data_IF_430586688995
#
_entry.id   IF_430586688995
#
_cell.length_a   1.000
_cell.length_b   1.000
_cell.length_c   1.000
_cell.angle_alpha   90.00
_cell.angle_beta   90.00
_cell.angle_gamma   90.00
#
_symmetry.space_group_name_H-M   'P 1'
#
loop_
_entity.id
_entity.type
_entity.pdbx_description
1 polymer ?
#
# COMPACT_ATOMS: atom_id res chain seq x y z
N UNK A 1 -12.65 4.41 -11.35
CA UNK A 1 -12.96 4.28 -13.15
C UNK A 1 -13.34 2.90 -12.99
N UNK A 2 -13.55 1.69 -12.70
CA UNK A 2 -14.25 0.55 -12.33
C UNK A 2 -15.30 0.63 -11.89
N UNK A 3 -15.52 1.44 -11.08
CA UNK A 3 -16.31 1.70 -9.76
C UNK A 3 -17.79 1.44 -10.27
N UNK A 4 -17.93 2.28 -11.68
CA UNK A 4 -19.06 2.02 -12.30
C UNK A 4 -19.20 1.03 -12.65
N UNK A 5 -18.62 0.41 -13.38
CA UNK A 5 -18.72 -1.10 -13.81
C UNK A 5 -19.12 -1.88 -13.18
N UNK A 6 -18.73 -2.44 -12.03
CA UNK A 6 -18.88 -2.68 -11.00
C UNK A 6 -20.26 -2.55 -10.14
N UNK A 7 -20.82 -1.50 -10.31
CA UNK A 7 -22.03 -0.50 -9.16
C UNK A 7 -20.81 -0.07 -7.55
N UNK A 8 -19.61 -0.34 -7.52
CA UNK A 8 -19.32 0.23 -6.44
C UNK A 8 -19.23 1.57 -6.17
N UNK A 9 -19.60 2.05 -5.50
CA UNK A 9 -20.13 3.73 -4.47
C UNK A 9 -18.72 4.06 -3.97
N UNK A 10 -18.59 2.95 -2.47
CA UNK A 10 -17.13 3.27 -2.13
C UNK A 10 -15.94 2.44 -2.28
N UNK A 11 -14.89 3.28 -2.33
CA UNK A 11 -13.64 2.63 -2.55
C UNK A 11 -12.60 3.48 -2.36
N UNK A 12 -11.10 2.78 -1.68
CA UNK A 12 -10.24 3.12 -1.94
C UNK A 12 -9.26 2.65 -2.43
N UNK A 13 -8.41 3.54 -3.52
CA UNK A 13 -6.88 3.67 -3.61
C UNK A 13 -5.78 3.52 -3.21
N UNK A 14 -4.87 2.76 -2.36
CA UNK A 14 -3.95 2.76 -1.33
C UNK A 14 -2.39 2.64 -2.54
N UNK A 15 -1.96 4.16 -2.02
CA UNK A 15 -0.49 3.77 -3.00
C UNK A 15 0.49 3.45 -2.14
N UNK A 16 0.96 2.35 -2.59
CA UNK A 16 2.12 1.93 -1.70
C UNK A 16 3.22 1.58 -2.46
N UNK A 17 4.27 3.39 -2.79
CA UNK A 17 5.14 3.73 -3.58
C UNK A 17 6.32 4.28 -2.88
N UNK A 18 6.90 5.37 -3.31
CA UNK A 18 7.96 5.84 -2.56
C UNK A 18 7.51 6.46 -1.18
N UNK A 19 6.20 6.96 -1.29
CA UNK A 19 5.51 6.98 -0.24
C UNK A 19 4.35 6.44 0.11
N UNK A 20 3.83 6.74 1.13
CA UNK A 20 2.08 5.98 1.34
C UNK A 20 0.99 6.92 1.39
N UNK A 21 0.15 6.65 0.46
CA UNK A 21 -1.07 7.40 0.27
C UNK A 21 -2.06 7.01 -0.05
N UNK A 22 -3.85 7.49 -0.11
CA UNK A 22 -4.51 7.02 -0.27
C UNK A 22 -5.63 8.15 -0.95
N UNK A 23 -6.01 7.41 -2.18
CA UNK A 23 -7.49 8.05 -2.73
C UNK A 23 -8.52 7.67 -2.28
N UNK A 24 -9.88 8.63 -1.80
CA UNK A 24 -10.86 7.83 -1.28
C UNK A 24 -12.70 8.88 -1.74
N UNK A 25 -12.83 7.14 -2.53
CA UNK A 25 -14.13 7.23 -3.33
C UNK A 25 -15.45 6.89 -1.94
N UNK A 26 -16.28 8.00 -1.61
CA UNK A 26 -17.38 7.92 -0.74
C UNK A 26 -18.57 8.17 -1.50
N UNK A 27 -19.88 7.60 -1.55
CA UNK A 27 -21.04 7.70 -2.29
C UNK A 27 -20.62 8.06 -3.77
N UNK A 28 -20.01 6.98 -4.74
CA UNK A 28 -19.14 7.94 -5.89
C UNK A 28 -18.56 9.14 -6.04
N UNK A 29 -18.20 9.86 -4.96
CA UNK A 29 -17.91 11.24 -4.89
C UNK A 29 -15.96 10.91 -4.34
N UNK A 30 -15.58 11.71 -5.16
CA UNK A 30 -13.74 11.66 -4.51
C UNK A 30 -14.01 12.85 -2.70
N UNK A 31 -13.28 12.00 -2.14
CA UNK A 31 -13.30 12.92 -0.56
C UNK A 31 -12.01 13.90 -0.64
N UNK A 32 -11.72 14.96 -0.43
CA UNK A 32 -10.99 15.74 -0.66
C UNK A 32 -10.45 16.52 -0.12
N UNK A 33 -11.20 16.57 1.19
CA UNK A 33 -11.30 17.36 2.49
C UNK A 33 -11.27 19.17 2.09
N UNK A 34 -11.48 19.80 3.57
CA UNK A 34 -11.60 21.13 3.16
C UNK A 34 -10.58 21.76 2.30
N UNK A 35 -9.39 21.39 2.13
CA UNK A 35 -7.90 21.30 1.32
C UNK A 35 -7.38 20.61 0.01
N UNK A 36 -8.18 19.78 -0.17
CA UNK A 36 -7.85 19.03 -0.86
C UNK A 36 -6.75 17.96 -0.78
N UNK A 37 -6.61 17.90 0.50
CA UNK A 37 -5.19 17.12 1.30
C UNK A 37 -5.79 15.87 2.14
N UNK A 38 -7.12 15.01 1.53
CA UNK A 38 -7.30 13.92 2.08
C UNK A 38 -6.92 13.27 1.78
N UNK A 39 -6.85 12.12 2.79
CA UNK A 39 -5.29 10.78 2.13
C UNK A 39 -4.44 11.09 2.34
N UNK A 40 -4.21 11.69 3.49
CA UNK A 40 -2.58 11.44 4.14
C UNK A 40 -2.48 10.16 5.03
N UNK A 41 -2.62 9.41 4.39
CA UNK A 41 -2.74 7.43 4.65
C UNK A 41 -1.51 7.03 5.70
N UNK A 42 -0.58 7.71 4.59
CA UNK A 42 1.00 7.54 5.28
C UNK A 42 1.09 8.07 6.61
N UNK A 43 0.93 9.15 7.25
CA UNK A 43 1.08 9.93 8.67
C UNK A 43 -0.04 8.98 9.23
N UNK A 44 -0.27 8.15 9.31
CA UNK A 44 -1.44 7.34 10.46
C UNK A 44 -0.26 6.94 11.31
N UNK A 45 -0.36 7.41 12.17
CA UNK A 45 0.22 6.22 13.34
C UNK A 45 0.01 5.06 13.63
N UNK A 46 0.56 3.90 13.25
CA UNK A 46 0.74 2.95 13.72
C UNK A 46 1.62 2.35 14.97
N UNK A 47 2.45 3.04 15.15
CA UNK A 47 3.31 2.69 16.72
C UNK A 47 3.61 4.00 17.40
N UNK A 48 3.03 4.53 18.43
CA UNK A 48 3.09 5.85 18.91
C UNK A 48 4.59 5.90 19.48
N UNK A 49 5.56 4.79 20.09
CA UNK A 49 6.46 4.82 20.29
C UNK A 49 7.54 4.58 19.38
N UNK A 50 7.15 5.16 17.58
CA UNK A 50 7.81 4.35 16.23
C UNK A 50 8.72 5.47 16.10
N UNK A 51 9.65 5.54 15.07
CA UNK A 51 10.55 6.25 14.62
C UNK A 51 9.71 8.29 13.86
N UNK A 52 10.37 9.07 14.25
CA UNK A 52 10.03 10.36 13.94
C UNK A 52 10.22 10.01 12.63
N UNK A 53 8.71 10.60 11.93
CA UNK A 53 8.36 10.69 10.77
C UNK A 53 9.11 12.72 10.12
N UNK A 54 9.09 12.92 8.65
CA UNK A 54 9.27 14.25 9.00
C UNK A 54 7.69 15.34 8.96
N UNK A 55 6.69 14.80 8.86
CA UNK A 55 5.57 15.45 9.26
C UNK A 55 5.65 15.73 10.68
N UNK A 56 6.75 15.45 10.89
CA UNK A 56 6.52 16.15 12.85
C UNK A 56 5.85 15.15 13.50
N UNK A 57 4.73 14.11 13.11
CA UNK A 57 4.47 12.76 13.86
C UNK A 57 5.34 11.46 14.36
N UNK A 58 5.04 10.76 14.71
CA UNK A 58 5.67 9.20 15.07
C UNK A 58 5.27 8.30 14.95
N UNK A 59 5.80 7.14 14.55
CA UNK A 59 5.33 5.93 14.07
C UNK A 59 4.07 5.76 12.64
N UNK A 60 4.08 6.84 11.74
CA UNK A 60 3.40 7.03 10.82
C UNK A 60 3.85 5.58 9.89
N UNK A 61 3.11 5.20 9.46
CA UNK A 61 2.90 3.48 8.66
C UNK A 61 3.61 3.90 7.46
N UNK A 62 3.79 5.38 6.74
CA UNK A 62 5.41 5.29 5.72
C UNK A 62 6.63 4.57 6.42
N UNK A 63 6.49 5.42 7.39
CA UNK A 63 8.34 5.08 7.96
C UNK A 63 8.50 3.38 8.27
N UNK A 64 7.37 2.60 7.91
CA UNK A 64 7.42 0.73 8.34
C UNK A 64 7.08 0.42 7.08
N UNK A 65 6.82 1.16 5.69
CA UNK A 65 6.11 0.09 4.28
C UNK A 65 5.84 0.56 3.14
N UNK A 66 6.82 2.32 3.39
CA UNK A 66 7.11 2.84 1.72
C UNK A 66 7.94 1.73 1.25
N UNK A 67 7.53 1.89 -0.26
CA UNK A 67 9.14 1.42 -0.59
C UNK A 67 10.22 1.81 -0.61
N UNK A 68 10.12 3.24 -0.57
CA UNK A 68 11.55 3.88 -0.04
C UNK A 68 12.37 2.95 1.37
N UNK A 69 11.48 3.07 2.26
CA UNK A 69 12.11 2.33 3.65
C UNK A 69 12.04 1.14 3.56
N UNK A 70 11.71 0.31 2.54
CA UNK A 70 11.82 -1.23 2.23
C UNK A 70 13.08 -1.22 1.61
N UNK A 71 13.50 -0.80 0.51
CA UNK A 71 14.85 -0.45 0.04
C UNK A 71 16.00 -0.19 1.35
N UNK A 72 15.63 0.89 1.88
CA UNK A 72 16.53 0.94 3.00
C UNK A 72 16.69 -0.21 3.87
N UNK A 73 16.07 -0.71 4.48
CA UNK A 73 16.04 -2.39 5.24
C UNK A 73 16.59 -3.06 4.67
N UNK A 74 16.49 -3.41 3.57
CA UNK A 74 17.03 -4.55 2.36
C UNK A 74 19.00 -4.11 2.35
N UNK A 75 18.81 -2.54 2.13
CA UNK A 75 20.48 -2.00 1.99
C UNK A 75 21.08 -2.22 3.35
N UNK A 76 20.60 -2.26 4.48
CA UNK A 76 20.55 -2.15 6.11
C UNK A 76 21.38 -4.01 6.10
N UNK A 77 20.30 -4.62 5.41
CA UNK A 77 20.97 -5.80 5.58
C UNK A 77 21.89 -6.39 4.66
N UNK A 78 22.24 -6.04 3.50
CA UNK A 78 22.99 -5.91 2.90
C UNK A 78 24.57 -5.67 3.15
N UNK A 79 24.70 -4.41 4.12
CA UNK A 79 25.55 -3.82 4.72
C UNK A 79 26.18 -4.72 5.69
N UNK A 80 25.26 -5.44 6.25
CA UNK A 80 25.64 -6.09 7.15
C UNK A 80 25.91 -7.48 6.59
N UNK A 81 26.42 -7.51 5.90
CA UNK A 81 27.01 -8.94 5.19
C UNK A 81 25.67 -10.07 4.85
N UNK A 82 24.68 -9.92 5.11
CA UNK A 82 23.52 -10.91 4.55
C UNK A 82 23.88 -11.34 3.33
N UNK A 83 23.89 -12.85 3.20
CA UNK A 83 23.82 -13.50 1.76
C UNK A 83 22.51 -12.90 0.96
N UNK A 84 22.79 -12.46 -0.54
CA UNK A 84 21.46 -12.26 -1.16
C UNK A 84 21.93 -11.63 -2.32
N UNK A 85 21.54 -12.10 -3.95
CA UNK A 85 21.21 -12.18 -5.15
C UNK A 85 21.15 -10.57 -5.16
N UNK A 86 20.40 -9.17 -4.63
CA UNK A 86 20.29 -8.27 -4.42
C UNK A 86 21.65 -7.42 -4.61
N UNK A 87 21.65 -6.26 -5.27
CA UNK A 87 22.97 -5.49 -4.74
C UNK A 87 22.53 -4.34 -4.53
N UNK A 88 22.70 -3.03 -3.55
CA UNK A 88 22.42 -1.94 -3.16
C UNK A 88 21.92 -0.94 -4.28
N UNK A 89 22.76 -0.79 -5.33
CA UNK A 89 23.02 -0.17 -6.96
C UNK A 89 21.47 -0.54 -7.79
N UNK A 90 20.91 -1.45 -7.53
CA UNK A 90 19.54 -1.86 -8.35
C UNK A 90 18.85 -2.62 -7.44
N UNK A 91 17.73 -1.70 -6.45
CA UNK A 91 16.88 -2.24 -5.94
C UNK A 91 16.01 -1.70 -6.64
N UNK A 92 15.22 -2.00 -7.36
CA UNK A 92 14.07 -2.11 -7.99
C UNK A 92 12.80 -2.86 -8.09
N UNK A 93 11.61 -2.54 -8.26
CA UNK A 93 10.31 -3.59 -8.00
C UNK A 93 10.61 -4.58 -8.84
N UNK A 94 10.96 -4.62 -10.06
CA UNK A 94 11.87 -6.02 -11.22
C UNK A 94 12.41 -6.62 -10.33
N UNK A 95 13.63 -5.99 -9.72
CA UNK A 95 14.92 -6.79 -9.19
C UNK A 95 14.55 -7.24 -7.91
N UNK A 96 13.49 -6.94 -7.28
CA UNK A 96 13.19 -7.46 -6.27
C UNK A 96 12.53 -8.65 -6.07
N UNK A 97 11.15 -8.43 -7.35
CA UNK A 97 10.22 -9.39 -7.11
C UNK A 97 11.14 -10.46 -8.25
N UNK A 98 12.34 -10.69 -8.54
CA UNK A 98 13.14 -11.59 -9.01
C UNK A 98 13.81 -12.51 -7.84
N UNK A 99 14.31 -11.49 -6.98
CA UNK A 99 14.65 -12.02 -5.67
C UNK A 99 13.43 -12.92 -5.06
N UNK A 100 12.52 -12.46 -4.79
CA UNK A 100 11.38 -12.83 -4.04
C UNK A 100 11.32 -14.26 -4.76
N UNK A 101 11.01 -14.43 -6.03
CA UNK A 101 10.60 -15.57 -6.69
C UNK A 101 11.59 -16.42 -6.71
N UNK A 102 13.15 -16.34 -6.57
CA UNK A 102 13.92 -17.44 -6.45
C UNK A 102 14.23 -17.73 -4.62
N UNK A 103 13.69 -17.04 -4.18
CA UNK A 103 13.61 -17.49 -2.53
C UNK A 103 14.63 -16.85 -2.47
N UNK A 104 15.16 -15.56 -2.31
CA UNK A 104 16.12 -14.67 -1.81
C UNK A 104 15.82 -14.71 -0.61
N UNK A 105 16.28 -15.19 0.80
CA UNK A 105 15.76 -14.65 2.10
C UNK A 105 15.72 -13.35 2.60
N UNK A 106 16.66 -12.08 1.91
CA UNK A 106 16.21 -10.65 2.80
C UNK A 106 15.57 -9.79 1.57
N UNK A 107 14.95 -10.32 0.37
CA UNK A 107 14.01 -10.26 -0.11
C UNK A 107 12.87 -10.57 0.25
N UNK A 108 12.22 -11.55 0.44
CA UNK A 108 11.41 -12.42 0.85
C UNK A 108 11.07 -11.52 2.39
N UNK A 109 11.79 -11.50 3.29
CA UNK A 109 11.33 -11.36 4.88
C UNK A 109 11.31 -9.82 4.85
N UNK A 110 12.13 -8.85 4.14
CA UNK A 110 11.40 -7.47 4.12
C UNK A 110 10.12 -7.08 3.62
N UNK A 111 10.13 -8.12 2.70
CA UNK A 111 8.74 -7.67 1.57
C UNK A 111 7.58 -8.23 2.66
N UNK A 112 7.57 -9.69 3.28
CA UNK A 112 6.68 -10.26 3.63
C UNK A 112 6.61 -8.80 5.11
N UNK A 113 7.16 -8.43 5.74
CA UNK A 113 7.58 -7.48 6.89
C UNK A 113 6.57 -6.35 6.60
N UNK A 114 7.34 -5.33 5.31
CA UNK A 114 6.45 -4.17 4.74
C UNK A 114 5.02 -4.52 4.61
N UNK A 115 4.52 -5.67 3.58
CA UNK A 115 3.13 -6.17 3.42
C UNK A 115 2.38 -6.48 5.09
N UNK A 116 3.14 -6.72 5.87
CA UNK A 116 2.12 -6.50 7.14
C UNK A 116 1.86 -5.62 7.63
N UNK A 117 3.11 -4.59 7.74
CA UNK A 117 2.53 -2.97 8.21
C UNK A 117 1.76 -2.44 8.09
N UNK A 118 2.14 -2.48 6.07
CA UNK A 118 0.59 -1.96 5.26
C UNK A 118 -0.65 -2.80 5.59
N UNK A 119 -0.85 -4.07 5.92
CA UNK A 119 -2.24 -4.88 6.07
C UNK A 119 -2.35 -3.84 7.37
N UNK A 120 -2.22 -3.30 8.62
CA UNK A 120 -2.54 -2.79 9.98
C UNK A 120 -3.36 -1.33 9.61
N UNK A 121 -2.49 -0.55 8.43
CA UNK A 121 -3.12 0.58 8.17
C UNK A 121 -4.43 0.02 6.72
N UNK A 122 -3.97 -0.71 6.12
CA UNK A 122 -5.61 -1.24 5.29
C UNK A 122 -6.86 -1.60 6.17
N UNK A 123 -6.31 -2.64 7.16
CA UNK A 123 -7.32 -3.17 8.51
C UNK A 123 -8.50 -1.42 9.11
N UNK A 124 -7.24 -0.48 9.14
CA UNK A 124 -7.73 0.61 9.93
C UNK A 124 -8.45 1.38 8.69
N UNK A 125 -8.10 1.80 7.56
CA UNK A 125 -9.20 2.20 6.45
C UNK A 125 -10.91 1.50 6.58
N UNK A 126 -10.40 0.35 6.63
CA UNK A 126 -11.78 -0.77 6.50
C UNK A 126 -12.86 -0.23 7.67
N UNK A 127 -12.24 0.12 8.80
CA UNK A 127 -12.69 0.26 9.83
C UNK A 127 -13.34 1.28 9.96
N UNK A 128 -12.91 2.40 9.47
CA UNK A 128 -13.02 3.75 9.18
C UNK A 128 -14.10 4.09 8.12
N UNK A 129 -13.86 3.41 7.10
CA UNK A 129 -14.74 3.95 5.36
C UNK A 129 -15.92 2.79 5.45
N UNK A 130 -15.52 1.55 6.09
CA UNK A 130 -16.34 0.54 5.44
C UNK A 130 -16.60 0.35 3.71
N UNK A 131 -15.32 0.28 2.82
CA UNK A 131 -15.51 0.46 1.34
C UNK A 131 -16.40 -0.98 0.97
N UNK A 132 -16.64 -0.57 -0.04
CA UNK A 132 -16.76 -2.06 -1.05
C UNK A 132 -15.40 -2.61 -2.00
N UNK A 133 -14.48 -1.71 -2.06
CA UNK A 133 -13.54 -2.36 -2.84
C UNK A 133 -12.28 -1.18 -2.50
N UNK A 134 -10.85 -2.32 -1.96
CA UNK A 134 -9.73 -1.41 -2.33
C UNK A 134 -8.96 -2.10 -2.96
N UNK A 135 -7.71 -0.79 -3.90
CA UNK A 135 -6.83 -1.21 -4.72
C UNK A 135 -5.46 -0.73 -4.37
N UNK A 136 -4.58 -1.50 -4.28
CA UNK A 136 -3.24 -1.49 -4.06
C UNK A 136 -2.73 -1.40 -4.92
N UNK A 137 -2.02 -0.09 -5.10
CA UNK A 137 -0.92 0.11 -6.36
C UNK A 137 0.39 0.60 -5.53
N UNK A 138 1.53 0.79 -7.13
CA UNK A 138 2.89 1.26 -7.04
C UNK A 138 3.92 0.28 -6.47
N UNK A 139 4.51 0.91 -6.38
CA UNK A 139 5.74 -0.31 -6.53
C UNK A 139 5.88 -1.39 -5.72
N UNK A 140 5.14 -1.12 -4.36
CA UNK A 140 5.11 -2.71 -3.48
C UNK A 140 4.30 -3.70 -3.63
N UNK A 141 3.20 -3.34 -4.61
CA UNK A 141 2.49 -4.14 -5.40
C UNK A 141 2.67 -5.06 -6.37
N UNK A 142 3.58 -4.49 -7.00
CA UNK A 142 4.31 -4.73 -8.42
C UNK A 142 5.70 -5.98 -7.81
N UNK A 143 6.09 -6.06 -6.61
CA UNK A 143 7.06 -6.68 -6.44
C UNK A 143 6.67 -8.50 -6.44
N UNK A 144 5.71 -8.71 -5.75
CA UNK A 144 4.87 -9.64 -5.49
C UNK A 144 3.56 -9.74 -5.04
N UNK A 145 2.50 -9.65 -5.93
CA UNK A 145 1.11 -9.31 -5.81
C UNK A 145 0.23 -10.27 -4.79
N UNK A 146 0.49 -11.14 -5.82
CA UNK A 146 -0.23 -12.44 -5.15
C UNK A 146 0.04 -12.85 -3.18
N UNK A 147 1.40 -12.37 -3.00
CA UNK A 147 1.88 -13.01 -1.66
C UNK A 147 1.55 -11.43 -0.82
N UNK A 148 1.52 -10.23 -1.38
CA UNK A 148 0.56 -9.24 -0.54
C UNK A 148 -0.50 -9.25 -0.63
N UNK A 149 -1.59 -9.82 -1.85
CA UNK A 149 -2.62 -9.88 -1.65
C UNK A 149 -2.88 -11.06 -0.22
N UNK A 150 -2.21 -12.25 -0.33
CA UNK A 150 -2.40 -13.28 0.87
C UNK A 150 -2.24 -12.45 1.94
N UNK A 151 -0.95 -11.92 2.37
CA UNK A 151 -0.81 -11.37 3.67
C UNK A 151 -1.94 -10.34 3.93
N UNK A 152 -2.38 -9.77 3.18
CA UNK A 152 -3.22 -8.46 3.46
C UNK A 152 -4.92 -9.16 3.80
N UNK A 153 -5.05 -10.23 3.02
CA UNK A 153 -6.53 -10.58 3.29
C UNK A 153 -6.69 -11.76 4.38
N UNK A 154 -5.48 -12.07 4.85
CA UNK A 154 -5.15 -12.76 6.09
C UNK A 154 -4.87 -11.75 7.17
N UNK A 155 -4.54 -10.81 7.23
CA UNK A 155 -4.75 -9.77 8.74
C UNK A 155 -6.36 -9.49 8.60
N UNK A 156 -6.52 -8.83 7.43
CA UNK A 156 -8.12 -8.31 7.43
C UNK A 156 -9.03 -9.25 8.38
N UNK A 157 -9.10 -10.30 7.26
CA UNK A 157 -9.62 -11.69 8.08
C UNK A 157 -9.08 -12.16 9.48
N UNK A 158 -8.17 -11.70 10.21
CA UNK A 158 -8.09 -12.24 11.24
C UNK A 158 -8.41 -11.10 12.46
N UNK A 159 -8.57 -9.58 11.97
CA UNK A 159 -8.66 -8.43 12.52
C UNK A 159 -10.27 -7.47 12.30
N UNK A 160 -10.86 -8.20 11.59
CA UNK A 160 -12.16 -7.65 10.89
C UNK A 160 -13.37 -8.38 11.33
N UNK A 161 -14.44 -8.27 11.79
CA UNK A 161 -15.38 -8.78 12.36
C UNK A 161 -16.23 -9.45 10.97
N UNK A 162 -16.01 -10.84 10.44
CA UNK A 162 -16.90 -11.03 9.37
C UNK A 162 -18.03 -10.79 8.79
N UNK A 163 -19.30 -9.80 9.25
CA UNK A 163 -20.16 -9.31 8.94
C UNK A 163 -19.51 -7.97 8.12
N UNK A 164 -18.91 -6.98 8.73
CA UNK A 164 -18.05 -6.27 7.90
C UNK A 164 -17.10 -6.76 6.42
N UNK A 165 -15.93 -7.73 6.63
CA UNK A 165 -15.29 -8.08 5.27
C UNK A 165 -16.21 -8.90 4.78
N UNK A 166 -17.00 -9.56 4.48
CA UNK A 166 -17.89 -10.12 3.68
C UNK A 166 -18.22 -9.63 2.26
N UNK A 167 -18.31 -8.00 2.61
CA UNK A 167 -18.75 -7.68 1.57
C UNK A 167 -17.42 -6.51 0.57
N UNK A 168 -16.20 -7.08 0.82
CA UNK A 168 -15.05 -6.19 0.49
C UNK A 168 -14.33 -6.66 -0.30
N UNK A 169 -14.17 -6.16 -1.55
CA UNK A 169 -12.94 -7.09 -2.13
C UNK A 169 -11.84 -6.08 -2.20
N UNK A 170 -10.68 -6.89 -2.14
CA UNK A 170 -8.81 -6.58 -1.92
C UNK A 170 -8.40 -6.88 -3.10
N UNK A 171 -7.85 -6.27 -3.72
CA UNK A 171 -7.36 -6.25 -5.19
C UNK A 171 -6.09 -5.20 -5.39
N UNK A 172 -4.82 -5.75 -6.50
CA UNK A 172 -3.87 -5.08 -6.66
C UNK A 172 -4.09 -4.73 -8.12
N UNK A 173 -4.00 -3.50 -8.40
CA UNK A 173 -3.69 -2.64 -9.24
C UNK A 173 -3.07 -3.09 -10.70
N UNK A 174 -4.03 -3.71 -11.83
CA UNK A 174 -4.09 -4.12 -12.77
C UNK A 174 -3.87 -3.26 -14.58
N UNK A 175 -3.80 -2.05 -13.63
CA UNK A 175 -4.02 -0.71 -14.77
C UNK A 175 -2.68 -0.90 -15.88
N UNK A 176 -2.43 -0.99 -17.10
CA UNK A 176 -1.33 -1.00 -18.01
C UNK A 176 -0.81 0.67 -17.37
N UNK A 177 -1.37 1.68 -17.59
CA UNK A 177 -0.85 2.97 -17.24
C UNK A 177 -1.10 3.75 -15.73
N UNK A 178 -0.18 4.75 -15.53
CA UNK A 178 -0.23 5.09 -14.04
C UNK A 178 -1.73 5.57 -13.36
N UNK A 179 -1.87 5.49 -12.19
CA UNK A 179 -3.36 5.57 -11.69
C UNK A 179 -3.20 6.92 -11.28
N UNK A 180 -2.07 7.49 -11.24
CA UNK A 180 -2.45 8.51 -10.88
C UNK A 180 -2.18 9.68 -12.13
N UNK A 181 -1.85 9.25 -13.04
CA UNK A 181 -1.97 10.41 -14.49
C UNK A 181 -3.14 9.77 -14.88
N UNK A 182 -4.14 8.53 -14.45
CA UNK A 182 -5.42 7.93 -15.01
C UNK A 182 -6.58 8.73 -13.95
N UNK A 183 -6.50 9.00 -12.69
CA UNK A 183 -6.89 10.24 -11.96
C UNK A 183 -7.09 11.27 -12.32
N UNK A 184 -5.73 12.04 -12.54
CA UNK A 184 -5.76 12.94 -12.51
C UNK A 184 -6.42 13.88 -14.36
N UNK A 185 -6.23 12.75 -15.13
CA UNK A 185 -7.03 13.24 -16.20
C UNK A 185 -8.45 12.63 -16.00
N UNK A 186 -8.53 11.71 -15.38
CA UNK A 186 -10.11 12.08 -14.87
C UNK A 186 -10.78 12.88 -14.29
N UNK A 187 -10.48 13.70 -13.36
CA UNK A 187 -10.88 14.98 -12.43
C UNK A 187 -10.76 16.32 -13.47
N UNK A 188 -9.80 15.94 -14.49
CA UNK A 188 -9.62 17.27 -15.58
C UNK A 188 -11.04 17.02 -16.68
N UNK A 189 -11.67 15.86 -16.43
CA UNK A 189 -12.78 15.57 -17.84
C UNK A 189 -13.60 16.23 -16.95
N UNK A 190 -14.00 16.26 -15.97
CA UNK A 190 -15.17 16.59 -15.07
C UNK A 190 -15.41 17.97 -14.68
N UNK A 191 -14.38 18.63 -15.10
CA UNK A 191 -14.58 20.04 -15.31
C UNK A 191 -14.83 20.82 -16.46
#
# INVERSE_FOLDING_TARGET
YRSKEYGIRNMIYVLAGQGIGCGIITDGKLVLGQRGIAGEFGHNTINYRGALCECGNRGCLEKYCSFLVFCENITRRLQAGEPSILSENNLTAASISDAVKTGDKVAREEYEKACEFLSIGIVNLINQFNPGMIVIGDELAEVAPDLLLKIVCDKVHACINPLVYNDITIEVNRLPESPALLGAAAIAAQN
#
